data_IF_569439565481
#
_entry.id   IF_569439565481
#
_cell.length_a   1.000
_cell.length_b   1.000
_cell.length_c   1.000
_cell.angle_alpha   90.00
_cell.angle_beta   90.00
_cell.angle_gamma   90.00
#
_symmetry.space_group_name_H-M   'P 1'
#
loop_
_entity.id
_entity.type
_entity.pdbx_description
1 polymer ?
#
# COMPACT_ATOMS: atom_id res chain seq x y z
N UNK A 1 21.26 18.72 -27.02
CA UNK A 1 20.25 19.18 -26.55
C UNK A 1 19.74 18.87 -25.44
N UNK A 2 20.27 18.86 -23.91
CA UNK A 2 20.28 18.06 -23.11
C UNK A 2 18.78 18.60 -22.41
N UNK A 3 17.86 17.91 -21.94
CA UNK A 3 16.75 18.30 -21.91
C UNK A 3 17.12 17.86 -20.35
N UNK A 4 17.47 18.63 -19.07
CA UNK A 4 17.42 18.71 -17.91
C UNK A 4 15.93 18.68 -17.40
N UNK A 5 15.59 17.79 -17.20
CA UNK A 5 14.05 17.49 -16.26
C UNK A 5 14.65 18.21 -14.93
N UNK A 6 13.55 19.23 -14.45
CA UNK A 6 13.59 20.10 -13.50
C UNK A 6 13.73 19.05 -12.44
N UNK A 7 14.12 19.56 -11.43
CA UNK A 7 14.42 19.17 -10.17
C UNK A 7 13.22 18.50 -9.40
N UNK A 8 12.73 17.46 -9.37
CA UNK A 8 11.35 17.14 -8.74
C UNK A 8 11.09 17.11 -7.48
N UNK A 9 10.62 18.16 -6.56
CA UNK A 9 10.63 18.48 -5.52
C UNK A 9 11.26 17.32 -4.31
N UNK A 10 12.28 16.89 -3.96
CA UNK A 10 12.45 15.58 -3.25
C UNK A 10 12.18 15.56 -2.22
N UNK A 11 11.11 15.39 -1.86
CA UNK A 11 10.26 15.19 -0.50
C UNK A 11 10.85 13.36 0.16
N UNK A 12 11.02 13.38 0.90
CA UNK A 12 10.77 12.08 1.01
C UNK A 12 9.80 11.38 2.06
N UNK A 13 9.62 10.22 2.07
CA UNK A 13 8.76 9.32 2.39
C UNK A 13 8.29 9.66 3.27
N UNK A 14 9.15 10.12 4.64
CA UNK A 14 8.55 10.27 5.51
C UNK A 14 7.99 11.60 6.30
N UNK A 15 8.06 12.40 5.34
CA UNK A 15 7.64 13.88 5.21
C UNK A 15 6.47 14.14 4.71
N UNK A 16 6.26 13.18 3.23
CA UNK A 16 5.20 13.19 2.44
C UNK A 16 3.90 12.20 3.65
N UNK A 17 4.44 11.01 4.25
CA UNK A 17 3.51 10.47 5.18
C UNK A 17 2.91 11.65 6.21
N UNK A 18 3.83 12.33 7.18
CA UNK A 18 3.91 13.32 8.00
C UNK A 18 2.64 14.07 7.50
N UNK A 19 2.83 15.23 6.16
CA UNK A 19 1.95 15.96 5.42
C UNK A 19 0.40 15.48 5.25
N UNK A 20 0.44 13.99 4.80
CA UNK A 20 -0.98 12.67 4.17
C UNK A 20 -1.35 13.23 5.74
N UNK A 21 -0.46 12.49 7.06
CA UNK A 21 -1.34 12.61 7.92
C UNK A 21 -1.60 14.05 8.72
N UNK A 22 -1.20 14.97 8.74
CA UNK A 22 -1.22 16.32 9.03
C UNK A 22 -2.83 17.54 8.29
N UNK A 23 -2.85 16.40 6.90
CA UNK A 23 -3.96 17.10 5.84
C UNK A 23 -3.64 17.84 5.40
N UNK A 24 -2.37 18.33 5.17
CA UNK A 24 -1.45 19.60 4.72
C UNK A 24 -2.13 19.75 3.53
N UNK A 25 -2.85 21.45 3.18
CA UNK A 25 -3.31 21.84 1.64
C UNK A 25 -2.48 21.62 0.74
N UNK A 26 -1.00 21.68 0.64
CA UNK A 26 0.33 21.90 0.00
C UNK A 26 0.51 20.42 -0.83
N UNK A 27 -0.44 19.29 -0.18
CA UNK A 27 -0.50 18.00 -0.84
C UNK A 27 -1.72 17.83 -0.99
N UNK A 28 -2.12 17.57 -2.53
CA UNK A 28 -2.94 17.23 -3.65
C UNK A 28 -3.19 15.14 -3.35
N UNK A 29 -4.20 14.37 -4.02
CA UNK A 29 -4.10 13.19 -4.32
C UNK A 29 -4.78 13.29 -5.01
N UNK A 30 -4.31 12.99 -6.93
CA UNK A 30 -5.16 12.57 -7.60
C UNK A 30 -4.57 11.67 -8.64
N UNK A 31 -5.66 10.88 -9.78
CA UNK A 31 -4.95 9.85 -10.88
C UNK A 31 -4.27 10.78 -11.85
N UNK A 32 -3.36 10.01 -12.13
CA UNK A 32 -2.34 10.44 -13.27
C UNK A 32 -3.29 10.16 -14.78
N UNK A 33 -3.43 11.17 -15.45
CA UNK A 33 -4.56 11.42 -16.44
C UNK A 33 -4.13 10.66 -17.71
N UNK A 34 -3.15 9.77 -17.84
CA UNK A 34 -2.71 8.80 -19.05
C UNK A 34 -2.39 7.54 -18.56
N UNK A 35 -3.62 7.13 -17.10
CA UNK A 35 -3.46 5.60 -16.27
C UNK A 35 -5.09 5.34 -16.39
N UNK A 36 -5.05 4.12 -17.47
CA UNK A 36 -6.24 3.35 -17.69
C UNK A 36 -6.49 2.25 -16.68
N UNK A 37 -5.89 1.69 -16.38
CA UNK A 37 -5.90 0.54 -15.27
C UNK A 37 -6.11 0.23 -14.15
N UNK A 38 -7.46 -0.37 -14.12
CA UNK A 38 -8.27 -0.55 -12.39
C UNK A 38 -7.24 -0.56 -11.84
N UNK A 39 -6.39 -0.83 -11.31
CA UNK A 39 -5.39 -1.16 -10.15
C UNK A 39 -5.24 0.28 -9.92
N UNK A 40 -5.62 1.69 -10.44
CA UNK A 40 -5.40 2.85 -9.68
C UNK A 40 -7.02 3.08 -9.61
N UNK A 41 -7.95 2.21 -9.09
CA UNK A 41 -9.48 2.68 -8.68
C UNK A 41 -9.01 2.94 -7.36
N UNK A 42 -8.10 1.95 -6.29
CA UNK A 42 -7.66 2.12 -5.39
C UNK A 42 -6.20 2.75 -4.61
N UNK A 43 -5.55 3.89 -5.56
CA UNK A 43 -4.91 4.62 -5.39
C UNK A 43 -4.15 5.63 -6.41
N UNK A 44 -4.33 6.96 -5.46
CA UNK A 44 -4.05 8.04 -6.03
C UNK A 44 -2.31 8.48 -5.94
N UNK A 45 -1.87 9.42 -7.23
CA UNK A 45 -0.93 9.89 -7.11
C UNK A 45 -0.68 10.90 -6.21
N UNK A 46 0.51 11.07 -5.39
CA UNK A 46 0.63 12.26 -4.76
C UNK A 46 1.63 13.49 -5.51
N UNK A 47 0.89 14.98 -5.38
CA UNK A 47 0.81 15.98 -5.96
C UNK A 47 1.37 16.66 -4.75
N UNK A 48 2.76 17.31 -4.69
CA UNK A 48 3.08 18.54 -3.77
C UNK A 48 3.40 19.67 -4.59
N UNK A 49 2.32 20.83 -3.89
CA UNK A 49 2.48 22.33 -5.10
C UNK A 49 2.02 22.05 -6.51
N UNK A 50 1.26 21.18 -6.85
CA UNK A 50 0.69 21.04 -8.25
C UNK A 50 2.10 19.75 -9.02
N UNK A 51 2.94 19.67 -8.66
CA UNK A 51 4.23 19.06 -9.17
C UNK A 51 4.06 17.51 -8.44
N UNK A 52 3.84 16.20 -9.44
CA UNK A 52 3.98 15.13 -9.38
C UNK A 52 4.76 14.55 -8.81
N UNK A 53 4.69 13.75 -7.80
CA UNK A 53 5.87 12.98 -7.26
C UNK A 53 6.08 11.37 -7.83
N UNK A 54 6.99 10.96 -7.15
CA UNK A 54 6.88 9.44 -7.91
C UNK A 54 6.20 8.50 -6.39
N UNK A 55 5.47 8.85 -6.10
CA UNK A 55 5.38 8.33 -4.64
C UNK A 55 3.27 8.33 -4.79
N UNK A 56 2.77 7.24 -4.10
CA UNK A 56 1.20 7.29 -4.33
C UNK A 56 0.24 6.63 -3.50
N UNK A 57 -0.56 6.86 -2.97
CA UNK A 57 -1.19 6.76 -2.15
C UNK A 57 -2.11 5.68 -1.83
N UNK A 58 -2.23 4.53 -0.81
CA UNK A 58 -3.52 4.02 -1.15
C UNK A 58 -4.79 4.26 -0.40
N UNK A 59 -6.07 4.57 -1.05
CA UNK A 59 -6.99 5.32 -0.53
C UNK A 59 -7.85 4.68 0.83
N UNK A 60 -7.58 3.20 0.58
CA UNK A 60 -8.00 2.78 1.67
C UNK A 60 -7.09 2.34 3.45
N UNK A 61 -5.60 2.19 3.24
CA UNK A 61 -5.18 2.13 4.33
C UNK A 61 -3.99 3.68 4.69
N UNK A 62 -4.12 4.51 3.47
CA UNK A 62 -3.30 5.43 3.48
C UNK A 62 -1.92 5.60 3.79
N UNK A 63 -1.63 4.78 3.71
CA UNK A 63 -0.04 4.50 3.01
C UNK A 63 0.57 4.53 1.86
N UNK A 64 1.94 5.71 2.37
CA UNK A 64 2.82 5.91 1.21
C UNK A 64 3.73 5.35 0.63
N UNK A 65 4.05 4.77 -1.12
CA UNK A 65 4.54 3.86 -1.43
C UNK A 65 5.10 4.65 -2.51
N UNK A 66 6.47 4.31 -2.88
CA UNK A 66 7.08 5.16 -3.47
C UNK A 66 6.60 3.80 -5.20
N UNK A 67 6.22 5.12 -6.25
CA UNK A 67 5.58 4.62 -7.64
C UNK A 67 7.13 5.16 -8.41
N UNK A 68 7.84 4.23 -9.47
CA UNK A 68 8.38 4.81 -10.42
C UNK A 68 7.89 3.69 -11.17
N UNK A 69 8.09 4.50 -12.85
CA UNK A 69 7.47 3.97 -13.96
C UNK A 69 7.95 2.89 -14.17
N UNK A 70 9.36 2.23 -13.85
CA UNK A 70 10.03 1.23 -14.78
C UNK A 70 9.46 0.08 -13.25
N UNK A 71 8.96 0.62 -12.21
CA UNK A 71 8.45 -0.57 -11.01
C UNK A 71 7.16 -0.70 -11.16
N UNK A 72 6.22 -0.47 -12.25
CA UNK A 72 4.94 -0.36 -12.66
C UNK A 72 3.90 -0.92 -11.97
N UNK A 73 3.32 -1.42 -12.17
CA UNK A 73 1.96 -1.98 -10.96
C UNK A 73 2.40 -2.86 -10.30
N UNK A 74 3.51 -3.41 -10.36
CA UNK A 74 4.35 -4.28 -9.41
C UNK A 74 3.94 -3.89 -7.71
N UNK A 75 4.06 -2.85 -7.48
CA UNK A 75 4.36 -1.87 -6.24
C UNK A 75 2.87 -1.82 -5.49
N UNK A 76 1.61 -1.60 -7.07
CA UNK A 76 -0.11 -1.62 -5.96
C UNK A 76 -0.16 -3.09 -6.11
N UNK A 77 0.09 -4.34 -6.83
CA UNK A 77 -0.48 -5.02 -7.26
C UNK A 77 0.34 -5.98 -5.56
N UNK A 78 1.87 -6.38 -5.12
CA UNK A 78 2.03 -6.30 -3.60
C UNK A 78 1.26 -5.93 -2.67
N UNK A 79 0.96 -4.69 -2.73
CA UNK A 79 0.18 -3.98 -1.73
C UNK A 79 -0.35 -4.90 -0.99
N UNK A 80 -0.35 -4.65 0.06
CA UNK A 80 -1.28 -6.06 1.12
C UNK A 80 -1.86 -4.51 1.89
N UNK A 81 -3.14 -4.01 1.77
CA UNK A 81 -3.63 -3.40 2.42
C UNK A 81 -4.46 -3.89 3.94
N UNK A 82 -3.64 -3.19 4.74
CA UNK A 82 -3.98 -3.98 6.16
C UNK A 82 -5.38 -3.61 6.64
N UNK A 83 -5.95 -2.35 6.28
CA UNK A 83 -7.28 -2.12 6.56
C UNK A 83 -7.98 -2.89 6.14
N UNK A 84 -8.41 -3.75 5.30
CA UNK A 84 -9.11 -4.95 4.57
C UNK A 84 -9.19 -5.61 5.93
N UNK A 85 -8.52 -6.00 7.13
CA UNK A 85 -8.30 -6.97 8.03
C UNK A 85 -10.13 -6.83 9.36
N UNK A 86 -10.57 -5.74 8.78
CA UNK A 86 -11.49 -5.18 10.26
C UNK A 86 -12.86 -5.64 9.71
N UNK A 87 -12.73 -5.99 8.65
CA UNK A 87 -14.75 -6.34 8.49
C UNK A 87 -15.10 -7.51 8.01
N UNK A 88 -14.38 -8.74 8.10
CA UNK A 88 -15.21 -10.24 8.25
C UNK A 88 -15.01 -11.02 9.27
N UNK A 89 -15.79 -10.58 10.87
CA UNK A 89 -16.35 -11.26 11.40
C UNK A 89 -16.40 -12.67 10.66
N UNK A 90 -15.34 -13.78 10.41
CA UNK A 90 -15.17 -15.06 10.41
C UNK A 90 -14.21 -15.96 10.69
N UNK A 91 -14.62 -16.93 12.65
CA UNK A 91 -13.86 -17.26 13.55
C UNK A 91 -13.01 -18.27 12.67
N UNK A 92 -11.88 -17.96 12.28
CA UNK A 92 -10.89 -19.20 12.05
C UNK A 92 -10.94 -20.06 13.09
N UNK A 93 -11.68 -21.23 12.81
CA UNK A 93 -11.31 -22.35 13.76
C UNK A 93 -9.39 -22.41 14.19
N UNK A 94 -9.79 -23.02 15.84
CA UNK A 94 -9.21 -22.92 16.73
C UNK A 94 -8.38 -24.30 15.73
N UNK A 95 -7.12 -24.34 15.86
CA UNK A 95 -6.21 -25.98 15.42
C UNK A 95 -6.62 -27.11 16.80
N UNK A 96 -7.52 -27.69 16.98
CA UNK A 96 -7.79 -28.31 17.39
C UNK A 96 -6.21 -29.57 17.60
N UNK A 97 -5.38 -29.42 18.48
CA UNK A 97 -4.03 -30.18 18.32
C UNK A 97 -4.77 -31.62 18.83
N UNK A 98 -4.89 -32.34 17.88
CA UNK A 98 -5.28 -33.60 17.91
C UNK A 98 -4.22 -34.75 18.53
N UNK A 99 -4.29 -34.19 19.62
CA UNK A 99 -3.66 -35.16 21.06
C UNK A 99 -3.85 -36.30 20.45
N UNK A 100 -3.04 -37.10 19.52
CA UNK A 100 -3.13 -38.85 19.44
C UNK A 100 -2.53 -39.43 20.77
N UNK A 101 -3.07 -39.50 22.01
CA UNK A 101 -2.89 -40.59 22.78
C UNK A 101 -2.73 -41.91 21.93
N UNK A 102 -1.73 -42.31 21.83
CA UNK A 102 -1.81 -43.71 21.52
C UNK A 102 -1.03 -44.50 22.78
N UNK A 103 -1.69 -44.80 23.77
CA UNK A 103 -1.53 -45.73 24.67
C UNK A 103 -1.23 -47.22 24.43
N UNK A 104 -0.36 -47.40 23.86
CA UNK A 104 -0.03 -49.02 24.11
C UNK A 104 0.06 -49.51 25.90
N UNK A 105 -0.48 -49.87 25.69
CA UNK A 105 -1.17 -50.48 27.16
C UNK A 105 -1.10 -52.25 26.91
N UNK A 106 -0.02 -52.51 27.14
CA UNK A 106 0.50 -54.37 27.45
C UNK A 106 -0.47 -54.49 27.82
N UNK A 107 -0.44 -56.11 27.79
CA UNK A 107 -1.24 -57.24 28.30
C UNK A 107 -2.17 -57.87 27.83
N UNK A 108 -2.87 -59.07 27.34
CA UNK A 108 -2.03 -60.19 27.52
C UNK A 108 -1.87 -61.61 27.21
#
# INVERSE_FOLDING_TARGET
MSIVKPPKSTLSKVEIQALVTLNDPSISFAKPANVRSEVWTNYSQVYYKNEGLDYIICSQCKVVLKWMSENGTRVMSHHNCTKQKSASTTPVRQRTISSYCRQSSLSK
#
